data_IF_925074164712
#
_entry.id   IF_925074164712
#
_cell.length_a   1.000
_cell.length_b   1.000
_cell.length_c   1.000
_cell.angle_alpha   90.00
_cell.angle_beta   90.00
_cell.angle_gamma   90.00
#
_symmetry.space_group_name_H-M   'P 1'
#
loop_
_entity.id
_entity.type
_entity.pdbx_description
1 polymer ?
#
# COMPACT_ATOMS: atom_id res chain seq x y z
N UNK A 1 -18.58 3.53 -9.40
CA UNK A 1 -18.14 4.67 -8.41
C UNK A 1 -19.20 4.06 -7.14
N UNK A 2 -18.25 3.66 -6.51
CA UNK A 2 -18.45 3.22 -4.73
C UNK A 2 -19.55 4.75 -4.41
N UNK A 3 -20.82 3.65 -3.84
CA UNK A 3 -21.73 4.78 -2.85
C UNK A 3 -22.26 3.65 -1.59
N UNK A 4 -22.26 4.82 -0.60
CA UNK A 4 -22.50 3.78 0.35
C UNK A 4 -23.36 5.17 1.37
N UNK A 5 -23.76 4.74 2.28
CA UNK A 5 -25.06 5.28 3.19
C UNK A 5 -23.89 5.37 4.64
N UNK A 6 -22.47 4.79 4.53
CA UNK A 6 -22.08 4.12 6.09
C UNK A 6 -21.12 5.57 6.41
N UNK A 7 -20.55 5.81 7.63
CA UNK A 7 -19.37 6.92 7.87
C UNK A 7 -18.59 5.77 8.40
N UNK A 8 -17.62 6.07 7.35
CA UNK A 8 -16.20 5.42 7.33
C UNK A 8 -15.07 6.40 8.03
N UNK A 9 -14.42 5.44 9.39
CA UNK A 9 -13.43 6.35 9.65
C UNK A 9 -12.04 6.06 8.77
N UNK A 10 -11.73 7.22 8.76
CA UNK A 10 -10.21 7.30 7.88
C UNK A 10 -9.01 6.51 8.73
N UNK A 11 -8.53 6.42 7.41
CA UNK A 11 -7.30 5.53 8.50
C UNK A 11 -6.15 6.31 9.13
N UNK A 12 -5.54 6.07 9.69
CA UNK A 12 -4.19 7.05 10.63
C UNK A 12 -3.08 6.80 9.92
N UNK A 13 -2.96 7.73 9.76
CA UNK A 13 -1.88 7.84 8.84
C UNK A 13 0.00 7.96 9.48
N UNK A 14 0.64 6.99 9.14
CA UNK A 14 2.15 6.96 9.91
C UNK A 14 2.92 7.49 9.20
N UNK A 15 4.28 7.50 9.89
CA UNK A 15 5.30 8.69 8.85
C UNK A 15 6.35 7.20 8.02
N UNK A 16 6.23 7.08 6.90
CA UNK A 16 6.63 6.08 6.07
C UNK A 16 8.07 6.81 5.81
N UNK A 17 8.39 7.84 6.30
CA UNK A 17 10.06 8.54 6.03
C UNK A 17 11.12 8.33 7.47
N UNK A 18 10.26 7.27 8.28
CA UNK A 18 11.02 6.64 9.80
C UNK A 18 10.45 5.38 10.11
N UNK A 19 9.82 4.71 8.44
CA UNK A 19 10.42 2.93 8.35
C UNK A 19 11.68 2.90 7.83
N UNK A 20 11.87 1.27 8.64
CA UNK A 20 13.30 0.81 8.95
C UNK A 20 13.30 -0.46 7.65
N UNK A 21 14.21 -0.50 7.04
CA UNK A 21 14.34 -2.39 6.41
C UNK A 21 14.34 -3.54 7.62
N UNK A 22 13.32 -4.57 7.44
CA UNK A 22 13.33 -5.49 8.47
C UNK A 22 11.95 -4.96 9.56
N UNK A 23 11.50 -4.13 9.33
CA UNK A 23 10.10 -3.82 10.34
C UNK A 23 9.00 -4.79 9.53
N UNK A 24 8.27 -4.95 10.55
CA UNK A 24 7.04 -5.77 9.90
C UNK A 24 5.79 -4.85 9.34
N UNK A 25 5.17 -5.25 8.26
CA UNK A 25 4.20 -4.83 7.36
C UNK A 25 3.14 -5.48 7.00
N UNK A 26 2.28 -5.05 7.07
CA UNK A 26 0.67 -5.77 6.44
C UNK A 26 0.02 -5.11 5.16
N UNK A 27 -0.20 -5.62 4.38
CA UNK A 27 -0.77 -5.48 2.97
C UNK A 27 -2.21 -5.96 3.32
N UNK A 28 -3.49 -5.21 3.12
CA UNK A 28 -4.47 -5.17 2.70
C UNK A 28 -4.96 -5.02 1.53
N UNK A 29 -5.83 -6.12 1.27
CA UNK A 29 -6.45 -5.93 -0.31
C UNK A 29 -7.84 -6.87 -0.78
N UNK A 30 -7.89 -6.79 -1.66
CA UNK A 30 -9.15 -8.22 -2.03
C UNK A 30 -8.62 -8.69 -3.51
N UNK A 31 -7.75 -9.94 -3.43
CA UNK A 31 -7.90 -10.63 -4.82
C UNK A 31 -8.49 -10.85 -5.55
N UNK A 32 -8.19 -10.94 -7.01
CA UNK A 32 -9.11 -10.99 -8.19
C UNK A 32 -9.60 -12.52 -7.54
N UNK A 33 -10.47 -13.45 -8.09
CA UNK A 33 -11.07 -14.65 -7.85
C UNK A 33 -9.57 -15.78 -8.86
N UNK A 34 -9.47 -16.54 -8.23
CA UNK A 34 -8.55 -17.72 -9.03
C UNK A 34 -8.50 -19.12 -8.93
N UNK A 35 -7.88 -19.75 -8.68
CA UNK A 35 -7.76 -21.32 -8.48
C UNK A 35 -8.16 -21.74 -7.15
N UNK A 36 -7.30 -20.93 -6.01
CA UNK A 36 -7.46 -21.36 -4.84
C UNK A 36 -8.47 -20.42 -4.12
N UNK A 37 -8.44 -19.12 -4.57
CA UNK A 37 -9.76 -18.29 -3.94
C UNK A 37 -10.45 -17.57 -4.56
N UNK A 38 -11.63 -18.69 -5.12
CA UNK A 38 -12.33 -18.63 -6.03
C UNK A 38 -13.74 -17.53 -6.23
N UNK A 39 -13.65 -16.51 -4.76
CA UNK A 39 -14.16 -14.87 -4.92
C UNK A 39 -13.51 -14.35 -4.35
N UNK A 40 -13.73 -12.62 -4.65
CA UNK A 40 -12.82 -11.64 -4.24
C UNK A 40 -13.41 -12.00 -2.71
N UNK A 41 -12.06 -11.93 -1.78
CA UNK A 41 -12.06 -11.68 -0.14
C UNK A 41 -11.31 -11.36 0.19
N UNK A 42 -11.28 -10.37 1.28
CA UNK A 42 -9.99 -9.68 2.21
C UNK A 42 -9.63 -9.96 2.46
N UNK A 43 -8.36 -9.89 2.02
CA UNK A 43 -7.13 -10.58 3.47
C UNK A 43 -5.92 -8.74 3.61
N UNK A 44 -5.63 -9.99 4.30
CA UNK A 44 -4.58 -9.10 5.06
C UNK A 44 -2.95 -9.97 5.11
N UNK A 45 -1.81 -9.77 4.69
CA UNK A 45 -1.13 -10.37 4.37
C UNK A 45 0.20 -9.99 5.14
N UNK A 46 1.06 -10.51 6.22
CA UNK A 46 2.18 -10.17 7.09
C UNK A 46 3.71 -10.78 6.24
N UNK A 47 4.44 -9.62 6.04
CA UNK A 47 5.83 -9.22 5.44
C UNK A 47 6.40 -8.72 6.54
N UNK A 48 7.91 -8.17 5.41
CA UNK A 48 9.00 -7.57 6.32
C UNK A 48 9.11 -6.44 4.92
N UNK A 49 9.47 -5.17 5.35
CA UNK A 49 10.03 -4.30 4.75
C UNK A 49 11.84 -4.63 4.34
N UNK A 50 11.92 -4.74 2.63
CA UNK A 50 12.92 -5.46 1.96
C UNK A 50 13.98 -4.21 2.60
N UNK A 51 13.74 -2.84 1.59
CA UNK A 51 14.37 -1.67 1.28
C UNK A 51 13.23 -0.75 1.16
N UNK A 52 14.20 0.21 0.99
CA UNK A 52 13.68 1.84 0.59
C UNK A 52 14.84 2.46 -0.87
N UNK A 53 13.82 2.35 -1.85
CA UNK A 53 14.68 2.63 -3.04
C UNK A 53 14.10 4.19 -3.68
N UNK A 54 14.57 5.18 -3.12
CA UNK A 54 14.15 6.58 -3.23
C UNK A 54 14.59 6.92 -4.78
N UNK A 55 13.52 8.32 -4.95
CA UNK A 55 13.83 8.36 -6.60
C UNK A 55 13.59 7.15 -7.69
N UNK A 56 12.88 5.80 -7.47
CA UNK A 56 12.83 4.98 -8.03
C UNK A 56 10.95 6.23 -9.11
N UNK A 57 11.19 5.31 -10.41
CA UNK A 57 10.49 5.75 -11.42
C UNK A 57 8.72 5.33 -10.48
N UNK A 58 8.01 6.57 -11.06
CA UNK A 58 6.74 6.20 -11.16
C UNK A 58 6.32 6.10 -9.16
N UNK A 59 7.47 6.46 -8.25
CA UNK A 59 7.52 6.31 -6.76
C UNK A 59 7.40 5.44 -6.03
N UNK A 60 7.25 4.23 -6.84
CA UNK A 60 7.34 3.02 -6.19
C UNK A 60 8.55 2.99 -5.22
N UNK A 61 9.17 3.60 -4.24
CA UNK A 61 10.21 3.57 -3.29
C UNK A 61 10.00 2.83 -2.02
N UNK A 62 8.73 1.72 -1.67
CA UNK A 62 8.71 1.21 -0.85
C UNK A 62 8.98 -0.23 -0.87
N UNK A 63 10.00 -0.98 -0.87
CA UNK A 63 10.38 -2.63 -1.33
C UNK A 63 9.75 -3.29 0.07
N UNK A 64 8.75 -4.62 0.25
CA UNK A 64 8.59 -5.21 1.16
C UNK A 64 8.09 -6.82 0.56
N UNK A 65 8.09 -8.00 1.82
CA UNK A 65 8.41 -9.17 1.49
C UNK A 65 6.82 -9.91 1.40
N UNK A 66 5.71 -8.98 1.22
CA UNK A 66 4.59 -9.96 1.72
C UNK A 66 4.07 -11.33 0.46
N UNK A 67 3.06 -11.96 0.91
CA UNK A 67 2.25 -12.72 -0.13
C UNK A 67 1.13 -11.74 -0.36
N UNK A 68 1.32 -11.30 -1.87
CA UNK A 68 0.20 -10.58 -2.57
C UNK A 68 -0.20 -11.51 -3.45
N UNK A 69 -1.72 -11.04 -4.30
CA UNK A 69 -2.11 -11.21 -5.60
C UNK A 69 -2.93 -10.17 -6.07
N UNK A 70 -2.60 -10.77 -7.20
CA UNK A 70 -3.99 -9.50 -8.49
C UNK A 70 -5.03 -9.29 -7.95
N UNK A 71 -5.00 -7.77 -8.13
CA UNK A 71 -6.45 -7.10 -7.78
C UNK A 71 -6.09 -6.35 -5.98
N UNK A 72 -5.06 -7.04 -5.48
CA UNK A 72 -4.63 -6.49 -3.95
C UNK A 72 -4.26 -4.73 -4.46
N UNK A 73 -3.60 -4.47 -5.62
CA UNK A 73 -3.09 -2.80 -5.75
C UNK A 73 -4.11 -2.33 -5.52
N UNK A 74 -3.38 -0.68 -4.90
CA UNK A 74 -4.15 0.13 -4.01
C UNK A 74 -4.62 0.52 -2.75
N UNK A 75 -4.28 -1.57 -2.29
CA UNK A 75 -4.78 -1.56 -0.66
C UNK A 75 -3.63 -0.82 0.02
N UNK A 76 -3.99 -0.18 0.93
CA UNK A 76 -2.82 0.06 1.78
C UNK A 76 -2.06 -0.74 2.46
N UNK A 77 -0.68 -0.67 3.09
CA UNK A 77 0.10 -0.99 3.54
C UNK A 77 0.20 -0.70 5.08
N UNK A 78 0.25 -1.17 5.94
CA UNK A 78 0.41 -0.99 7.29
C UNK A 78 1.35 -1.20 8.55
N UNK A 79 2.29 -0.35 9.43
CA UNK A 79 2.57 -1.27 9.90
C UNK A 79 2.38 -1.47 11.12
N UNK A 80 3.06 -2.01 12.59
CA UNK A 80 1.89 -2.93 13.61
C UNK A 80 1.35 -2.24 14.52
N UNK A 81 1.54 -0.51 13.97
CA UNK A 81 0.36 0.21 14.88
C UNK A 81 -1.36 0.70 14.67
N UNK A 82 -1.30 -0.72 13.31
CA UNK A 82 -2.51 -0.34 11.90
C UNK A 82 -2.59 1.29 11.66
N UNK A 83 -1.03 2.10 11.53
CA UNK A 83 -0.95 3.25 10.79
C UNK A 83 -0.95 3.00 9.20
N UNK A 84 -1.11 3.26 8.37
CA UNK A 84 -1.01 3.84 7.07
C UNK A 84 0.19 4.17 6.33
N UNK A 85 1.05 3.47 6.17
CA UNK A 85 2.60 3.90 5.81
C UNK A 85 2.78 3.72 4.02
N UNK A 86 2.32 3.18 3.36
CA UNK A 86 2.20 2.93 2.24
C UNK A 86 1.05 2.65 1.34
N UNK A 87 0.90 3.06 -0.40
CA UNK A 87 0.47 2.26 -1.09
C UNK A 87 0.66 0.90 -1.83
N UNK A 88 -0.06 -0.05 -1.60
CA UNK A 88 0.72 -1.26 -2.29
C UNK A 88 -0.04 -1.04 -4.10
N UNK A 89 1.34 -1.50 -4.48
CA UNK A 89 1.57 -0.88 -6.11
C UNK A 89 1.69 -2.36 -7.25
N UNK A 90 2.76 -2.82 -7.12
CA UNK A 90 3.17 -4.26 -8.04
C UNK A 90 3.75 -5.05 -6.95
N UNK A 91 4.15 -5.90 -7.83
CA UNK A 91 5.12 -7.28 -6.88
C UNK A 91 6.49 -6.90 -8.55
N UNK A 92 7.68 -7.23 -8.19
CA UNK A 92 8.42 -7.48 -8.35
C UNK A 92 8.78 -9.18 -9.23
N UNK A 93 8.80 -8.54 -10.44
CA UNK A 93 8.83 -9.95 -11.61
C UNK A 93 8.37 -9.77 -12.81
N UNK A 94 8.38 -10.21 -14.06
CA UNK A 94 7.95 -10.53 -15.29
C UNK A 94 6.66 -11.26 -15.06
N UNK A 95 5.91 -11.37 -15.56
CA UNK A 95 4.40 -12.25 -15.96
C UNK A 95 4.93 -13.63 -16.62
N UNK A 96 6.16 -13.73 -17.11
CA UNK A 96 6.41 -15.14 -17.38
C UNK A 96 7.89 -15.55 -16.36
N UNK A 97 8.16 -14.80 -15.17
CA UNK A 97 9.24 -15.40 -14.67
C UNK A 97 8.76 -15.54 -13.37
N UNK A 98 7.09 -15.13 -12.87
CA UNK A 98 7.01 -15.18 -11.75
C UNK A 98 7.14 -14.42 -10.29
N UNK A 99 6.61 -14.34 -9.72
CA UNK A 99 7.13 -13.16 -8.62
C UNK A 99 8.11 -13.38 -7.66
N UNK A 100 9.22 -12.09 -7.82
CA UNK A 100 10.25 -12.87 -6.56
C UNK A 100 10.62 -12.66 -5.86
N UNK A 101 9.11 -12.66 -5.07
CA UNK A 101 9.11 -12.45 -3.45
C UNK A 101 9.42 -10.69 -2.98
N UNK A 102 9.61 -10.11 -3.89
CA UNK A 102 9.45 -8.74 -3.55
C UNK A 102 8.35 -7.98 -3.78
N UNK A 103 7.41 -7.05 -3.43
CA UNK A 103 6.49 -6.06 -3.88
C UNK A 103 7.19 -4.49 -3.55
N UNK A 104 6.59 -3.38 -4.37
CA UNK A 104 6.87 -1.88 -4.18
C UNK A 104 5.98 -1.51 -3.92
N UNK A 105 5.75 -0.50 -3.12
CA UNK A 105 4.56 0.82 -2.88
C UNK A 105 4.89 1.80 -3.16
N UNK A 106 4.27 2.68 -2.87
CA UNK A 106 4.16 4.16 -2.85
C UNK A 106 4.16 4.27 -1.20
N UNK A 107 5.03 5.24 -1.01
CA UNK A 107 5.71 5.74 0.12
C UNK A 107 4.32 6.90 0.95
N UNK A 108 3.34 6.57 1.81
CA UNK A 108 2.66 7.36 2.56
C UNK A 108 3.33 8.81 2.33
N UNK A 109 3.95 9.17 2.66
CA UNK A 109 4.57 10.65 2.72
C UNK A 109 4.91 11.14 1.36
N UNK A 110 6.03 10.31 0.65
CA UNK A 110 5.57 10.93 -0.62
C UNK A 110 3.93 10.80 -1.42
N UNK A 111 2.96 10.15 -1.47
CA UNK A 111 1.76 10.11 -1.79
C UNK A 111 1.22 11.43 -1.39
N UNK A 112 1.44 12.03 0.00
CA UNK A 112 1.20 13.18 0.62
C UNK A 112 1.52 14.42 0.08
N UNK A 113 2.83 14.40 -0.27
CA UNK A 113 3.43 15.67 -1.00
C UNK A 113 3.17 15.69 -2.07
N UNK A 114 2.95 14.50 -3.57
CA UNK A 114 2.29 14.50 -4.71
C UNK A 114 0.92 15.02 -4.68
N UNK A 115 0.07 14.15 -4.09
CA UNK A 115 -1.24 14.26 -4.13
C UNK A 115 -1.69 16.08 -4.30
N UNK A 116 -1.60 17.11 -4.16
CA UNK A 116 -1.98 17.89 -4.47
C UNK A 116 -1.47 18.58 -5.46
N UNK A 117 0.09 18.16 -6.08
CA UNK A 117 0.32 18.61 -7.43
C UNK A 117 -0.72 18.24 -8.42
N UNK A 118 -1.56 16.79 -8.11
CA UNK A 118 -2.20 16.32 -9.24
C UNK A 118 -4.01 17.18 -9.34
N UNK A 119 -3.97 17.68 -8.56
CA UNK A 119 -5.27 18.42 -7.90
C UNK A 119 -6.41 17.98 -7.20
N UNK A 120 -5.60 16.95 -6.13
CA UNK A 120 -6.46 16.56 -4.90
C UNK A 120 -6.38 17.05 -3.94
N UNK A 121 -7.44 17.52 -2.98
CA UNK A 121 -7.44 18.03 -2.25
C UNK A 121 -7.59 17.91 -0.93
N UNK A 122 -6.32 17.19 0.14
CA UNK A 122 -6.29 16.21 1.10
C UNK A 122 -7.41 16.83 2.32
N UNK A 123 -7.27 18.03 2.60
CA UNK A 123 -8.44 18.21 3.61
C UNK A 123 -9.66 18.19 3.43
N UNK A 124 -10.02 18.43 2.53
CA UNK A 124 -11.59 17.55 1.80
C UNK A 124 -11.51 16.13 2.17
N UNK A 125 -10.40 15.42 2.05
CA UNK A 125 -10.02 13.58 2.58
C UNK A 125 -10.36 13.47 3.63
N UNK A 126 -9.85 14.38 4.48
CA UNK A 126 -9.72 14.33 5.83
C UNK A 126 -8.56 13.84 6.00
N UNK A 127 -8.23 14.02 5.34
CA UNK A 127 -6.06 13.36 5.36
C UNK A 127 -5.26 14.66 5.57
N UNK A 128 -4.92 14.48 6.92
CA UNK A 128 -3.57 15.52 7.71
C UNK A 128 -2.28 14.76 7.61
N UNK A 129 -1.14 15.79 7.25
CA UNK A 129 -0.16 15.43 7.99
C UNK A 129 -0.13 15.54 9.50
N UNK A 130 0.38 14.34 10.30
CA UNK A 130 0.57 14.00 11.77
C UNK A 130 1.89 15.38 11.88
N UNK A 131 1.58 16.15 12.80
CA UNK A 131 2.49 17.47 13.10
C UNK A 131 3.76 16.75 13.59
#
# INVERSE_FOLDING_TARGET
QFQSNQNYAIARLGNSDQIKQGANVYVSGWPLPGTAITKSTHLVTEGKVAGLQKGESEGYELLYGNSTAPGMSGGPVFNTEGQVIGIHGRAEGNQTSGKVGINLGIPINLFLRSAPQTGLDLQKLGLRESP
#
